data_IF_005735874181
#
_entry.id   IF_005735874181
#
_cell.length_a   1.000
_cell.length_b   1.000
_cell.length_c   1.000
_cell.angle_alpha   90.00
_cell.angle_beta   90.00
_cell.angle_gamma   90.00
#
_symmetry.space_group_name_H-M   'P 1'
#
loop_
_entity.id
_entity.type
_entity.pdbx_description
1 polymer ?
#
# COMPACT_ATOMS: atom_id res chain seq x y z
N UNK A 1 7.37 11.26 -7.77
CA UNK A 1 6.18 11.21 -6.83
C UNK A 1 6.39 10.41 -6.03
N UNK A 2 6.37 10.63 -4.42
CA UNK A 2 6.11 9.51 -3.69
C UNK A 2 5.09 8.13 -3.79
N UNK A 3 5.36 7.18 -3.75
CA UNK A 3 4.32 5.81 -4.10
C UNK A 3 3.91 6.24 -2.85
N UNK A 4 2.23 5.89 -2.85
CA UNK A 4 1.06 6.37 -2.11
C UNK A 4 -0.23 5.63 -2.07
N UNK A 5 -1.11 5.58 -1.36
CA UNK A 5 -2.02 4.84 -1.20
C UNK A 5 -3.30 5.96 -1.22
N UNK A 6 -3.92 5.87 -1.79
CA UNK A 6 -5.22 7.07 -2.06
C UNK A 6 -6.34 6.24 -1.36
N UNK A 7 -6.63 6.54 -0.38
CA UNK A 7 -7.90 6.61 0.97
C UNK A 7 -9.00 6.92 0.28
N UNK A 8 -10.03 6.10 -0.26
CA UNK A 8 -10.92 6.52 -0.76
C UNK A 8 -12.49 5.69 0.25
N UNK A 9 -13.72 6.45 -0.28
CA UNK A 9 -14.92 6.28 0.26
C UNK A 9 -16.18 6.86 0.27
N UNK A 10 -16.98 5.96 0.30
CA UNK A 10 -18.43 6.90 0.30
C UNK A 10 -18.83 8.36 1.40
N UNK A 11 -19.34 9.05 1.83
CA UNK A 11 -19.75 9.62 3.16
C UNK A 11 -20.20 8.72 4.22
N UNK A 12 -19.34 9.61 5.52
CA UNK A 12 -19.97 8.68 6.30
C UNK A 12 -19.56 7.47 6.59
N UNK A 13 -18.54 7.04 6.24
CA UNK A 13 -18.02 5.42 5.95
C UNK A 13 -16.93 5.18 7.12
N UNK A 14 -16.12 6.84 8.11
CA UNK A 14 -15.57 6.08 8.89
C UNK A 14 -13.75 6.90 8.06
N UNK A 15 -14.12 7.38 6.99
CA UNK A 15 -13.18 7.98 6.40
C UNK A 15 -12.07 8.61 6.79
N UNK A 16 -12.33 9.72 7.20
CA UNK A 16 -11.64 10.75 8.01
C UNK A 16 -11.44 10.64 9.54
N UNK A 17 -11.86 10.04 10.38
CA UNK A 17 -11.85 8.94 11.43
C UNK A 17 -10.58 8.60 11.61
N UNK A 18 -10.55 6.89 9.93
CA UNK A 18 -9.35 6.26 9.81
C UNK A 18 -8.08 7.47 9.81
N UNK A 19 -8.14 8.23 8.73
CA UNK A 19 -7.27 9.34 8.10
C UNK A 19 -6.55 9.78 9.61
N UNK A 20 -7.25 10.65 10.08
CA UNK A 20 -6.92 11.11 11.46
C UNK A 20 -5.98 10.41 12.40
N UNK A 21 -6.67 9.13 12.53
CA UNK A 21 -6.17 8.36 13.35
C UNK A 21 -4.76 7.65 12.86
N UNK A 22 -4.64 7.59 11.64
CA UNK A 22 -3.10 7.13 11.03
C UNK A 22 -2.29 8.32 11.21
N UNK A 23 -2.76 9.62 11.40
CA UNK A 23 -1.99 11.09 10.91
C UNK A 23 -1.62 11.27 12.62
N UNK A 24 -2.07 10.94 13.71
CA UNK A 24 -1.98 11.19 14.96
C UNK A 24 -0.59 10.53 15.32
N UNK A 25 -0.51 9.16 14.96
CA UNK A 25 0.34 8.74 15.27
C UNK A 25 1.68 9.13 14.51
N UNK A 26 1.50 10.01 14.33
CA UNK A 26 3.12 10.80 12.82
C UNK A 26 4.06 11.04 13.90
N UNK A 27 4.73 10.26 14.17
CA UNK A 27 5.90 10.47 15.32
C UNK A 27 6.94 10.61 14.00
N UNK A 28 6.95 10.26 12.86
CA UNK A 28 8.05 10.31 11.61
C UNK A 28 8.17 11.67 11.11
N UNK A 29 7.14 12.30 10.91
CA UNK A 29 7.28 14.12 10.46
C UNK A 29 8.39 14.72 11.48
N UNK A 30 8.81 14.67 12.25
CA UNK A 30 9.83 14.91 13.10
C UNK A 30 11.16 14.61 12.58
N UNK A 31 11.47 13.12 11.89
CA UNK A 31 12.64 12.81 11.72
C UNK A 31 12.76 12.71 10.13
N UNK A 32 11.91 12.97 9.41
CA UNK A 32 12.23 13.24 7.66
C UNK A 32 12.19 14.55 7.15
N UNK A 33 13.83 14.99 6.99
CA UNK A 33 13.88 16.31 6.44
C UNK A 33 13.83 16.60 5.46
N UNK A 34 12.24 15.50 5.23
CA UNK A 34 11.89 16.06 3.59
C UNK A 34 10.09 15.92 3.56
N UNK A 35 9.98 15.90 4.97
CA UNK A 35 8.41 15.80 5.20
C UNK A 35 7.46 17.20 4.78
N UNK A 36 7.25 17.62 3.50
CA UNK A 36 6.78 18.70 3.46
C UNK A 36 5.16 18.11 4.07
N UNK A 37 4.30 18.86 5.03
CA UNK A 37 3.31 19.03 5.52
C UNK A 37 2.19 18.78 4.22
N UNK A 38 1.82 18.29 3.61
CA UNK A 38 0.90 19.11 2.97
C UNK A 38 -0.36 18.47 2.99
N UNK A 39 -1.57 19.34 2.96
CA UNK A 39 -3.14 18.96 3.66
C UNK A 39 -3.39 17.80 2.70
N UNK A 40 -4.27 17.05 3.47
CA UNK A 40 -4.51 15.34 2.99
C UNK A 40 -3.41 14.15 2.64
N UNK A 41 -2.18 14.55 3.89
CA UNK A 41 -0.83 13.43 2.94
C UNK A 41 -0.58 13.13 4.66
N UNK A 42 -0.76 11.81 4.85
CA UNK A 42 -0.18 11.53 6.18
C UNK A 42 1.05 10.36 5.41
N UNK A 43 2.21 10.67 6.65
CA UNK A 43 3.66 9.43 6.41
C UNK A 43 3.56 8.86 7.33
N UNK A 44 3.32 7.60 7.35
CA UNK A 44 3.41 7.18 9.01
C UNK A 44 4.71 5.72 8.74
N UNK A 45 4.76 5.49 9.91
CA UNK A 45 6.12 4.32 10.07
C UNK A 45 5.10 2.73 10.03
N UNK A 46 5.95 2.04 8.61
CA UNK A 46 6.18 0.71 8.93
C UNK A 46 6.27 0.08 9.81
N UNK A 47 5.71 -0.38 10.80
CA UNK A 47 5.84 -1.28 12.39
C UNK A 47 6.35 -2.48 11.62
N UNK A 48 7.72 -2.17 12.06
CA UNK A 48 8.76 -3.21 12.03
C UNK A 48 9.85 -3.70 13.29
N UNK A 49 9.14 -4.86 14.14
CA UNK A 49 9.72 -5.64 15.53
C UNK A 49 11.29 -5.54 15.24
N UNK A 50 11.85 -6.10 13.46
CA UNK A 50 13.05 -6.30 13.65
C UNK A 50 14.13 -5.24 14.08
N UNK A 51 13.47 -3.64 13.72
CA UNK A 51 14.69 -2.65 14.06
C UNK A 51 14.94 -2.89 15.73
N UNK A 52 14.33 -3.25 16.43
CA UNK A 52 14.09 -2.96 17.74
C UNK A 52 15.16 -4.14 18.49
N UNK A 53 14.79 -4.83 17.80
CA UNK A 53 16.46 -6.00 17.87
C UNK A 53 17.23 -5.78 16.83
N UNK A 54 17.53 -5.22 16.17
CA UNK A 54 18.81 -4.83 15.67
C UNK A 54 19.20 -3.64 16.14
N UNK A 55 18.35 -2.85 16.95
CA UNK A 55 19.10 -1.33 17.89
C UNK A 55 19.81 -1.97 19.29
N UNK A 56 19.15 -3.25 19.52
CA UNK A 56 19.75 -4.03 20.77
C UNK A 56 20.74 -4.13 20.05
N UNK A 57 21.09 -5.30 19.46
CA UNK A 57 22.52 -6.05 19.11
C UNK A 57 23.58 -4.58 18.57
N UNK A 58 23.17 -4.03 17.80
CA UNK A 58 24.06 -2.77 17.38
C UNK A 58 24.21 -1.39 18.48
N UNK A 59 23.89 -1.51 19.41
CA UNK A 59 23.74 -0.10 20.47
C UNK A 59 23.66 1.11 19.24
N UNK A 60 21.51 0.69 18.90
CA UNK A 60 21.54 1.88 17.94
C UNK A 60 21.05 3.03 18.58
N UNK A 61 21.30 4.17 18.40
CA UNK A 61 20.54 5.38 19.25
C UNK A 61 19.60 5.77 18.69
N UNK A 62 19.36 5.69 17.12
CA UNK A 62 17.75 5.79 16.57
C UNK A 62 17.21 4.27 15.88
N UNK A 63 16.17 4.55 15.73
CA UNK A 63 15.46 3.55 15.03
C UNK A 63 14.92 4.60 13.85
N UNK A 64 14.60 3.61 12.65
CA UNK A 64 13.98 4.55 11.62
C UNK A 64 13.71 3.42 10.78
N UNK A 65 12.23 3.37 10.73
CA UNK A 65 11.02 2.50 10.05
C UNK A 65 11.27 3.18 8.75
N UNK A 66 10.67 2.06 7.68
CA UNK A 66 10.26 2.90 6.66
C UNK A 66 8.88 3.37 6.47
N UNK A 67 9.00 4.60 5.63
CA UNK A 67 7.61 5.30 5.78
C UNK A 67 6.82 4.75 4.45
N UNK A 68 5.33 5.09 4.84
CA UNK A 68 4.34 4.41 4.16
C UNK A 68 3.32 5.91 3.66
N UNK A 69 2.92 6.28 3.07
CA UNK A 69 2.55 7.57 2.28
C UNK A 69 1.16 7.60 2.21
N UNK A 70 -0.24 8.20 2.89
CA UNK A 70 -1.31 7.99 2.75
C UNK A 70 -2.03 9.26 2.20
N UNK A 71 -2.75 9.53 1.31
CA UNK A 71 -3.43 10.26 0.65
C UNK A 71 -4.99 10.39 0.72
N UNK A 72 -5.63 11.28 2.08
CA UNK A 72 -6.89 11.50 2.10
C UNK A 72 -7.33 12.17 0.45
N UNK A 73 -8.11 11.19 -0.28
CA UNK A 73 -8.98 11.51 -1.01
C UNK A 73 -10.29 11.89 -0.97
N UNK A 74 -10.77 13.51 -1.40
CA UNK A 74 -12.57 13.44 -0.93
C UNK A 74 -12.88 12.65 -1.46
N UNK A 75 -14.12 12.40 -0.86
CA UNK A 75 -15.29 11.52 -0.83
C UNK A 75 -15.82 11.98 -2.29
N UNK A 76 -16.19 10.36 -2.56
CA UNK A 76 -16.71 10.13 -4.28
C UNK A 76 -18.50 10.42 -3.90
N UNK A 77 -18.81 11.46 -4.96
CA UNK A 77 -20.22 11.78 -5.06
C UNK A 77 -20.61 10.60 -6.18
N UNK A 78 -22.08 10.29 -6.50
CA UNK A 78 -22.04 9.25 -7.86
C UNK A 78 -22.32 10.25 -9.08
N UNK A 79 -21.88 9.82 -10.18
CA UNK A 79 -21.80 11.08 -11.10
C UNK A 79 -20.49 11.99 -11.32
N UNK A 80 -19.49 10.84 -10.46
CA UNK A 80 -18.81 11.84 -10.60
C UNK A 80 -17.35 11.54 -12.16
N UNK A 81 -18.09 10.67 -12.89
CA UNK A 81 -17.44 10.35 -14.25
C UNK A 81 -18.11 11.18 -15.33
N UNK A 82 -19.39 11.42 -15.17
CA UNK A 82 -20.40 12.36 -15.75
C UNK A 82 -19.30 13.99 -16.19
N UNK A 83 -18.37 14.58 -15.42
CA UNK A 83 -17.76 15.41 -15.77
C UNK A 83 -18.34 17.04 -15.05
N UNK A 84 -18.69 16.45 -13.82
CA UNK A 84 -18.92 17.43 -13.41
C UNK A 84 -18.35 18.38 -12.01
N UNK A 85 -17.58 19.62 -12.08
CA UNK A 85 -16.90 19.86 -11.25
C UNK A 85 -15.38 18.61 -10.20
N UNK A 86 -16.33 18.58 -9.09
CA UNK A 86 -15.27 17.51 -8.19
C UNK A 86 -15.42 16.51 -8.03
N UNK A 87 -16.29 15.74 -9.22
CA UNK A 87 -15.87 14.43 -9.54
C UNK A 87 -14.28 14.07 -10.45
N UNK A 88 -14.37 15.05 -11.18
CA UNK A 88 -12.85 14.87 -12.06
C UNK A 88 -11.61 14.95 -11.00
N UNK A 89 -12.13 16.31 -9.88
CA UNK A 89 -10.58 16.40 -9.46
C UNK A 89 -10.29 14.75 -7.92
N UNK A 90 -11.36 14.30 -7.82
CA UNK A 90 -11.56 12.72 -7.12
C UNK A 90 -11.14 11.88 -8.04
N UNK A 91 -11.05 11.58 -9.39
CA UNK A 91 -10.37 10.92 -10.58
C UNK A 91 -8.91 11.21 -10.66
N UNK A 92 -9.12 12.49 -10.77
CA UNK A 92 -7.25 12.82 -11.47
C UNK A 92 -6.75 12.50 -9.46
N UNK A 93 -6.89 12.74 -8.27
CA UNK A 93 -6.05 12.36 -7.34
C UNK A 93 -6.16 10.86 -7.03
N UNK A 94 -6.91 10.04 -7.26
CA UNK A 94 -6.97 8.29 -7.81
C UNK A 94 -5.76 7.98 -8.78
N UNK A 95 -5.38 9.14 -10.25
CA UNK A 95 -4.78 8.87 -10.68
C UNK A 95 -3.45 8.57 -10.31
N UNK A 96 -2.69 9.95 -9.66
CA UNK A 96 -1.54 10.01 -8.97
C UNK A 96 -1.28 9.03 -7.76
N UNK A 97 -2.67 8.87 -7.02
CA UNK A 97 -2.28 7.20 -6.32
C UNK A 97 -1.87 6.11 -6.64
N UNK A 98 -0.51 5.28 -6.30
CA UNK A 98 -0.29 4.24 -6.87
C UNK A 98 -0.84 2.84 -6.25
N UNK A 99 -1.73 2.76 -5.54
CA UNK A 99 -2.84 2.08 -5.08
C UNK A 99 -4.24 3.03 -4.45
N UNK A 100 -5.43 1.59 -4.46
CA UNK A 100 -6.31 2.62 -4.05
C UNK A 100 -6.86 1.79 -2.70
N UNK A 101 -6.84 2.38 -1.33
CA UNK A 101 -7.51 1.95 -0.39
C UNK A 101 -8.70 2.49 0.15
N UNK A 102 -9.83 1.42 -0.06
CA UNK A 102 -11.18 2.00 -0.10
C UNK A 102 -11.58 1.61 1.25
N UNK A 103 -12.45 2.52 2.05
CA UNK A 103 -12.92 2.63 3.29
C UNK A 103 -14.22 2.15 3.25
N UNK A 104 -14.73 0.71 3.36
CA UNK A 104 -15.95 0.73 3.35
C UNK A 104 -16.63 0.60 4.93
N UNK A 105 -18.18 0.93 4.74
CA UNK A 105 -19.01 1.11 5.95
C UNK A 105 -19.78 -0.53 6.28
N UNK A 106 -19.08 -1.34 7.22
CA UNK A 106 -19.87 -2.64 7.26
C UNK A 106 -20.07 -2.31 8.89
N UNK A 107 -20.14 -0.93 9.63
CA UNK A 107 -20.89 -0.95 11.00
C UNK A 107 -22.64 -0.74 10.98
N UNK A 108 -23.32 -0.62 11.71
CA UNK A 108 -24.66 -0.34 12.54
C UNK A 108 -24.64 0.91 13.37
N UNK A 109 -24.72 2.10 12.89
CA UNK A 109 -24.94 3.40 13.37
C UNK A 109 -26.27 4.03 13.17
N UNK A 110 -27.01 4.20 14.12
CA UNK A 110 -28.42 5.02 13.77
C UNK A 110 -27.84 6.61 13.59
N UNK A 111 -27.53 7.21 14.59
CA UNK A 111 -27.17 8.31 14.69
C UNK A 111 -26.07 8.67 13.22
N UNK A 112 -25.70 8.21 12.35
CA UNK A 112 -24.93 7.77 11.13
C UNK A 112 -25.62 7.44 10.02
N UNK A 113 -26.19 8.86 9.16
CA UNK A 113 -26.88 8.60 7.93
C UNK A 113 -26.09 7.92 7.38
N UNK A 114 -26.67 6.67 6.29
CA UNK A 114 -26.52 6.12 4.87
C UNK A 114 -26.57 7.00 4.01
N UNK A 115 -25.77 6.62 2.45
CA UNK A 115 -25.48 8.10 1.44
C UNK A 115 -27.15 7.50 0.92
N UNK A 116 -27.39 5.90 0.62
CA UNK A 116 -28.54 5.15 -0.02
C UNK A 116 -29.03 4.55 1.41
N UNK A 117 -29.64 5.13 2.72
CA UNK A 117 -30.36 5.42 3.53
C UNK A 117 -30.45 3.54 4.24
N UNK A 118 -29.42 2.24 3.31
CA UNK A 118 -29.12 1.50 3.98
C UNK A 118 -27.75 1.09 3.73
N UNK A 119 -26.83 0.21 5.05
CA UNK A 119 -25.59 -0.23 5.11
C UNK A 119 -25.49 -1.27 4.14
N UNK A 120 -24.86 -1.58 3.29
CA UNK A 120 -24.67 -2.42 2.32
C UNK A 120 -23.23 -2.43 1.38
N UNK A 121 -22.34 -3.17 1.92
CA UNK A 121 -21.09 -3.39 1.92
C UNK A 121 -20.77 -3.39 0.29
N UNK A 122 -21.61 -4.35 -0.09
CA UNK A 122 -21.32 -4.78 -1.47
C UNK A 122 -22.05 -3.41 -2.55
N UNK A 123 -23.02 -2.67 -2.15
CA UNK A 123 -23.57 -1.79 -3.31
C UNK A 123 -22.58 -0.60 -3.03
N UNK A 124 -21.59 -0.42 -1.77
CA UNK A 124 -20.80 0.76 -1.54
C UNK A 124 -19.58 0.13 -2.60
N UNK A 125 -18.83 -0.62 -2.22
CA UNK A 125 -17.90 -1.09 -3.03
C UNK A 125 -18.15 -1.33 -4.84
N UNK A 126 -19.49 -1.39 -5.09
CA UNK A 126 -20.01 -1.54 -6.42
C UNK A 126 -20.39 -0.03 -7.26
N UNK A 127 -20.61 0.34 -6.24
CA UNK A 127 -20.81 2.53 -6.41
C UNK A 127 -19.57 2.65 -7.21
N UNK A 128 -18.24 3.02 -6.27
CA UNK A 128 -17.31 3.17 -6.59
C UNK A 128 -16.57 2.50 -7.80
N UNK A 129 -16.56 1.28 -7.72
CA UNK A 129 -16.15 0.30 -9.10
C UNK A 129 -16.80 1.05 -10.09
N UNK A 130 -17.99 1.24 -10.30
CA UNK A 130 -18.58 1.67 -11.46
C UNK A 130 -18.14 3.02 -11.77
N UNK A 131 -17.54 3.89 -10.90
CA UNK A 131 -17.10 5.54 -11.09
C UNK A 131 -15.98 5.18 -11.80
N UNK A 132 -15.22 4.09 -10.99
CA UNK A 132 -13.81 3.71 -12.10
C UNK A 132 -13.91 3.13 -13.06
N UNK A 133 -14.85 2.06 -13.45
CA UNK A 133 -14.83 1.59 -14.55
C UNK A 133 -15.55 2.76 -15.77
N UNK A 134 -16.30 3.36 -15.19
CA UNK A 134 -16.84 4.36 -16.51
C UNK A 134 -15.83 5.58 -17.06
N UNK A 135 -14.94 5.45 -15.96
CA UNK A 135 -13.92 6.95 -15.91
C UNK A 135 -12.72 6.10 -17.43
N UNK A 136 -13.01 4.86 -17.04
CA UNK A 136 -11.48 3.94 -17.57
C UNK A 136 -12.15 3.70 -18.98
N UNK A 137 -13.36 3.27 -18.97
CA UNK A 137 -13.94 3.07 -20.17
C UNK A 137 -14.00 4.22 -21.41
N UNK A 138 -14.23 5.39 -21.12
CA UNK A 138 -14.02 6.69 -21.45
C UNK A 138 -12.87 7.03 -22.00
N UNK A 139 -11.44 6.69 -21.26
CA UNK A 139 -9.96 6.90 -21.50
C UNK A 139 -10.29 5.42 -22.81
N UNK A 140 -10.59 4.31 -22.62
CA UNK A 140 -10.07 3.11 -23.64
C UNK A 140 -10.96 3.77 -24.58
N UNK A 141 -12.43 4.05 -24.70
CA UNK A 141 -12.63 4.65 -26.10
C UNK A 141 -11.92 5.68 -26.80
N UNK A 142 -11.49 7.09 -25.97
CA UNK A 142 -11.03 8.28 -26.88
C UNK A 142 -9.48 7.03 -27.44
N UNK A 143 -9.12 6.42 -26.52
CA UNK A 143 -7.18 5.69 -26.97
C UNK A 143 -7.44 4.99 -28.56
N UNK A 144 -8.57 4.20 -28.46
CA UNK A 144 -8.22 2.83 -28.99
C UNK A 144 -8.66 3.68 -30.70
N UNK A 145 -9.27 4.22 -31.31
CA UNK A 145 -9.10 4.56 -32.54
C UNK A 145 -7.35 4.71 -33.46
N UNK A 146 -6.77 5.85 -32.12
CA UNK A 146 -4.93 6.51 -31.73
C UNK A 146 -4.50 4.94 -32.06
N UNK A 147 -4.43 3.65 -31.16
CA UNK A 147 -3.36 2.74 -30.75
C UNK A 147 -4.06 1.98 -32.43
N UNK A 148 -5.05 1.93 -33.11
CA UNK A 148 -5.49 1.43 -34.00
C UNK A 148 -4.77 1.72 -35.23
N UNK A 149 -4.38 3.02 -35.28
CA UNK A 149 -3.29 3.52 -36.72
C UNK A 149 -2.45 3.80 -36.01
N UNK A 150 -2.29 3.35 -34.91
CA UNK A 150 -0.24 2.81 -34.67
C UNK A 150 -0.42 2.12 -35.10
N UNK A 151 -1.14 0.57 -34.84
CA UNK A 151 -0.80 -0.27 -35.34
C UNK A 151 -0.95 -1.29 -36.32
N UNK A 152 -1.24 0.12 -37.33
CA UNK A 152 -1.69 -0.18 -38.46
C UNK A 152 0.30 0.28 -39.13
N UNK A 153 1.01 0.86 -38.76
CA UNK A 153 2.14 1.51 -39.35
C UNK A 153 3.53 0.62 -37.84
N UNK A 154 3.29 0.19 -36.73
CA UNK A 154 3.98 -0.16 -36.39
C UNK A 154 3.34 -1.85 -35.15
N UNK A 155 3.87 -2.92 -36.33
CA UNK A 155 3.16 -4.35 -35.42
C UNK A 155 3.70 -4.38 -34.12
N UNK A 156 4.46 -4.04 -33.36
CA UNK A 156 4.51 -4.29 -32.21
C UNK A 156 3.45 -3.83 -31.19
N UNK A 157 2.90 -2.98 -31.88
CA UNK A 157 1.44 -1.79 -31.20
C UNK A 157 0.09 -2.70 -31.35
N UNK A 158 0.15 -3.60 -31.95
CA UNK A 158 -1.08 -4.79 -32.53
C UNK A 158 -1.05 -5.46 -31.02
N UNK A 159 -0.22 -5.85 -29.72
CA UNK A 159 -0.50 -6.02 -28.16
C UNK A 159 -1.32 -5.20 -27.54
N UNK A 160 -1.46 -3.84 -27.62
CA UNK A 160 -2.33 -2.82 -26.83
C UNK A 160 -3.41 -2.66 -27.68
N UNK A 161 -3.71 -3.04 -28.63
CA UNK A 161 -4.91 -2.85 -29.93
C UNK A 161 -5.69 -4.03 -28.61
N UNK A 162 -5.13 -5.12 -29.45
CA UNK A 162 -5.74 -6.37 -28.60
C UNK A 162 -6.19 -6.44 -26.81
N UNK A 163 -5.35 -5.53 -26.40
CA UNK A 163 -5.27 -5.82 -24.85
C UNK A 163 -6.32 -4.47 -24.36
N UNK A 164 -6.47 -3.33 -24.83
CA UNK A 164 -7.60 -2.47 -25.21
C UNK A 164 -8.70 -2.98 -25.39
N UNK A 165 -9.22 -3.60 -26.39
CA UNK A 165 -10.63 -4.24 -26.97
C UNK A 165 -10.92 -5.47 -25.50
N UNK A 166 -10.10 -6.23 -24.66
CA UNK A 166 -10.47 -7.19 -23.86
C UNK A 166 -10.83 -6.35 -22.44
N UNK A 167 -9.74 -5.38 -22.54
CA UNK A 167 -10.31 -4.52 -21.15
C UNK A 167 -11.71 -3.96 -21.37
N UNK A 168 -12.33 -3.19 -22.33
CA UNK A 168 -13.58 -2.86 -23.22
C UNK A 168 -14.79 -3.78 -22.03
N UNK A 169 -14.13 -5.19 -23.23
CA UNK A 169 -15.10 -6.12 -22.62
C UNK A 169 -15.27 -6.25 -21.14
N UNK A 170 -14.16 -6.60 -20.28
CA UNK A 170 -14.28 -6.98 -19.09
C UNK A 170 -14.82 -5.67 -18.35
N UNK A 171 -14.58 -4.55 -18.56
CA UNK A 171 -15.21 -3.44 -17.92
C UNK A 171 -16.82 -3.23 -18.36
N UNK A 172 -16.94 -3.30 -19.14
CA UNK A 172 -18.71 -3.21 -19.34
C UNK A 172 -19.30 -4.50 -18.69
N UNK A 173 -18.81 -5.80 -18.30
CA UNK A 173 -18.94 -6.62 -17.14
C UNK A 173 -19.76 -5.99 -15.98
N UNK A 174 -18.82 -4.91 -15.66
CA UNK A 174 -19.02 -4.52 -13.99
C UNK A 174 -17.64 -5.24 -13.28
N UNK A 175 -16.47 -5.75 -13.75
CA UNK A 175 -15.13 -6.18 -13.37
C UNK A 175 -14.23 -5.31 -13.52
N UNK A 176 -13.42 -4.67 -12.26
CA UNK A 176 -12.33 -4.14 -12.66
C UNK A 176 -11.13 -4.69 -13.07
N UNK A 177 -10.53 -3.85 -14.14
CA UNK A 177 -8.88 -4.77 -14.93
C UNK A 177 -8.27 -5.20 -13.34
N UNK A 178 -8.11 -4.88 -12.24
CA UNK A 178 -6.86 -5.26 -11.10
C UNK A 178 -7.64 -6.79 -10.57
N UNK A 179 -9.08 -6.92 -10.44
CA UNK A 179 -9.58 -8.16 -10.20
C UNK A 179 -10.00 -9.21 -11.61
N UNK A 180 -10.54 -9.15 -12.77
CA UNK A 180 -10.54 -9.81 -13.74
C UNK A 180 -9.31 -9.65 -15.09
N UNK A 181 -8.52 -8.66 -15.04
CA UNK A 181 -7.88 -8.54 -15.90
C UNK A 181 -6.81 -9.90 -16.57
N UNK A 182 -6.02 -10.48 -14.95
CA UNK A 182 -5.09 -11.81 -15.73
C UNK A 182 -5.97 -12.88 -15.93
N UNK A 183 -7.30 -13.21 -15.65
CA UNK A 183 -8.34 -13.98 -15.33
C UNK A 183 -8.51 -13.77 -17.11
N UNK A 184 -8.78 -12.94 -17.41
CA UNK A 184 -9.38 -12.49 -18.90
C UNK A 184 -8.23 -12.44 -20.23
N UNK A 185 -6.85 -12.54 -19.42
CA UNK A 185 -5.75 -12.57 -20.33
C UNK A 185 -5.47 -11.42 -21.14
N UNK A 186 -5.40 -10.05 -20.10
CA UNK A 186 -5.33 -8.67 -20.40
C UNK A 186 -3.41 -8.41 -19.68
N UNK A 187 -3.09 -8.23 -20.86
CA UNK A 187 -1.27 -7.58 -20.37
C UNK A 187 -2.19 -6.20 -20.18
N UNK A 188 -2.04 -5.42 -19.13
CA UNK A 188 -1.95 -4.41 -18.48
C UNK A 188 -1.03 -3.55 -18.64
N UNK A 189 0.40 -4.47 -18.72
CA UNK A 189 1.81 -3.41 -19.17
C UNK A 189 1.47 -2.86 -20.47
N UNK A 190 1.06 -3.53 -21.33
CA UNK A 190 0.77 -2.91 -22.71
C UNK A 190 -0.42 -1.20 -22.52
N UNK A 191 -1.32 -1.05 -21.81
CA UNK A 191 -2.07 -0.22 -21.57
C UNK A 191 -1.54 0.52 -20.58
N UNK A 192 -0.17 0.55 -20.17
CA UNK A 192 0.22 1.78 -19.31
C UNK A 192 0.58 2.93 -19.13
N UNK A 193 0.34 3.58 -20.55
CA UNK A 193 0.31 4.83 -21.23
C UNK A 193 -1.34 5.55 -21.05
N UNK A 194 -2.00 4.88 -20.70
CA UNK A 194 -3.15 5.01 -20.49
C UNK A 194 -3.51 5.82 -19.21
N UNK A 195 -2.49 5.11 -18.00
CA UNK A 195 -3.33 5.52 -16.90
C UNK A 195 -4.54 5.44 -16.51
N UNK A 196 -5.14 3.83 -16.54
CA UNK A 196 -6.02 3.45 -15.72
C UNK A 196 -6.25 3.16 -14.64
N UNK A 197 -7.42 3.49 -14.17
CA UNK A 197 -7.73 3.39 -12.38
C UNK A 197 -7.81 1.96 -12.03
N UNK A 198 -8.21 1.30 -12.77
CA UNK A 198 -8.88 0.03 -12.67
C UNK A 198 -7.59 -0.95 -12.57
N UNK A 199 -6.72 -0.72 -13.32
CA UNK A 199 -5.43 -1.43 -13.04
C UNK A 199 -5.03 -1.55 -12.42
N UNK A 200 -4.90 -0.24 -11.02
CA UNK A 200 -4.15 -0.02 -9.63
C UNK A 200 -4.63 -1.34 -8.71
N UNK A 201 -3.82 -1.62 -8.14
CA UNK A 201 -3.80 -2.53 -6.61
C UNK A 201 -5.07 -2.08 -5.79
N UNK A 202 -5.78 -2.90 -5.10
CA UNK A 202 -6.86 -2.35 -4.26
C UNK A 202 -6.57 -3.30 -2.76
N UNK A 203 -6.72 -2.32 -1.70
CA UNK A 203 -6.47 -2.56 -0.26
C UNK A 203 -8.28 -2.45 0.10
N UNK A 204 -9.16 -3.12 0.62
CA UNK A 204 -10.27 -3.11 1.20
C UNK A 204 -10.18 -2.58 2.72
N UNK A 205 -10.59 -1.68 3.08
CA UNK A 205 -11.34 -1.38 5.07
C UNK A 205 -12.02 -1.89 5.41
N UNK A 206 -12.51 -2.29 6.00
CA UNK A 206 -14.08 -2.71 6.65
C UNK A 206 -13.95 -2.19 7.73
N UNK A 207 -14.77 -0.82 7.82
CA UNK A 207 -15.25 -0.16 9.57
C UNK A 207 -16.80 -0.83 9.78
N UNK A 208 -15.95 -2.20 10.84
CA UNK A 208 -17.31 -3.11 11.17
C UNK A 208 -17.48 -2.20 12.97
N UNK A 209 -18.27 -2.98 13.41
CA UNK A 209 -18.53 -2.66 14.90
C UNK A 209 -17.75 -3.62 15.74
N UNK A 210 -17.15 -2.77 17.02
CA UNK A 210 -16.02 -3.63 17.50
C UNK A 210 -16.80 -5.55 17.76
N UNK A 211 -18.05 -5.44 18.37
CA UNK A 211 -18.10 -7.04 18.42
C UNK A 211 -18.67 -7.27 17.39
N UNK A 212 -18.46 -7.47 16.10
CA UNK A 212 -18.31 -8.06 14.72
C UNK A 212 -16.57 -8.92 14.28
N UNK A 213 -15.86 -7.64 15.12
CA UNK A 213 -14.40 -8.14 14.92
C UNK A 213 -13.46 -9.59 15.49
N UNK A 214 -14.54 -10.19 16.02
CA UNK A 214 -14.41 -11.57 16.50
C UNK A 214 -15.26 -12.89 15.77
N UNK A 215 -16.37 -12.24 14.66
CA UNK A 215 -17.39 -12.82 13.95
C UNK A 215 -16.60 -13.68 12.39
N UNK A 216 -15.59 -14.66 12.87
CA UNK A 216 -15.20 -14.96 11.84
C UNK A 216 -16.32 -15.15 10.34
N UNK A 217 -17.14 -15.80 10.26
CA UNK A 217 -18.31 -16.17 9.82
C UNK A 217 -17.80 -14.64 8.67
N UNK A 218 -18.82 -13.24 9.26
CA UNK A 218 -19.18 -12.07 8.75
C UNK A 218 -17.64 -11.64 8.13
N UNK A 219 -16.81 -11.78 8.40
CA UNK A 219 -15.44 -11.62 7.88
C UNK A 219 -15.19 -12.10 7.11
N UNK A 220 -14.98 -13.19 6.72
CA UNK A 220 -15.04 -14.16 5.32
C UNK A 220 -16.13 -14.27 4.24
N UNK A 221 -17.52 -13.29 4.44
CA UNK A 221 -18.25 -13.12 4.14
C UNK A 221 -17.55 -11.36 3.29
N UNK A 222 -17.66 -10.93 3.96
CA UNK A 222 -16.89 -9.66 3.71
C UNK A 222 -15.37 -9.71 2.72
N UNK A 223 -14.64 -10.41 3.26
CA UNK A 223 -13.06 -10.82 2.47
C UNK A 223 -13.85 -11.25 1.33
N UNK A 224 -14.63 -12.34 0.90
CA UNK A 224 -14.95 -12.98 -0.53
C UNK A 224 -15.67 -11.88 -1.12
N UNK A 225 -16.29 -10.55 -0.99
CA UNK A 225 -16.67 -9.56 -1.54
C UNK A 225 -15.46 -8.99 -2.61
N UNK A 226 -14.53 -8.90 -1.94
CA UNK A 226 -13.34 -8.01 -2.30
C UNK A 226 -12.18 -8.92 -3.14
N UNK A 227 -12.30 -9.97 -3.24
CA UNK A 227 -11.05 -10.96 -3.46
C UNK A 227 -10.93 -10.53 -5.39
N UNK A 228 -9.50 -10.63 -5.84
CA UNK A 228 -8.48 -10.95 -4.99
C UNK A 228 -8.15 -10.07 -4.18
N UNK A 229 -8.70 -9.09 -3.55
CA UNK A 229 -8.05 -7.68 -3.30
C UNK A 229 -7.76 -8.43 -1.50
N UNK A 230 -6.80 -7.70 -1.16
CA UNK A 230 -6.34 -8.18 0.75
C UNK A 230 -7.49 -7.09 1.21
N UNK A 231 -8.10 -7.49 2.36
CA UNK A 231 -8.90 -7.08 3.43
C UNK A 231 -8.59 -6.49 5.05
N UNK A 232 -8.68 -5.68 4.93
CA UNK A 232 -8.46 -4.93 6.73
C UNK A 232 -9.60 -4.79 7.45
N UNK A 233 -9.93 -5.57 8.86
CA UNK A 233 -10.91 -5.40 9.08
C UNK A 233 -10.85 -4.09 10.60
N UNK A 234 -11.47 -3.03 11.04
CA UNK A 234 -11.22 -2.53 12.39
C UNK A 234 -12.44 -1.98 12.67
N UNK A 235 -12.30 -1.58 14.21
CA UNK A 235 -13.87 -0.32 14.32
C UNK A 235 -12.55 0.95 14.26
N UNK A 236 -13.13 2.25 13.07
CA UNK A 236 -12.51 3.09 13.52
C UNK A 236 -12.45 4.05 14.60
N UNK A 237 -13.65 3.69 15.41
CA UNK A 237 -13.18 4.53 16.95
C UNK A 237 -12.86 4.02 18.09
N UNK A 238 -12.44 2.73 18.07
CA UNK A 238 -11.43 1.93 18.92
C UNK A 238 -9.88 2.29 18.38
N UNK A 239 -9.73 2.13 17.23
CA UNK A 239 -8.60 2.40 16.81
C UNK A 239 -7.95 3.94 17.26
N UNK A 240 -8.88 5.09 17.27
CA UNK A 240 -8.80 6.20 17.70
C UNK A 240 -8.82 6.66 19.12
N UNK A 241 -8.87 5.28 19.99
CA UNK A 241 -9.16 5.00 20.86
C UNK A 241 -7.81 4.76 22.01
N UNK A 242 -7.58 3.70 21.02
CA UNK A 242 -6.17 3.07 21.09
C UNK A 242 -4.87 4.00 20.93
N UNK A 243 -5.11 5.47 20.55
CA UNK A 243 -3.96 5.87 20.08
C UNK A 243 -3.51 6.82 20.86
N UNK A 244 -4.52 6.95 22.05
CA UNK A 244 -4.29 8.06 22.89
C UNK A 244 -4.56 7.37 24.65
N UNK A 245 -4.00 5.76 24.41
CA UNK A 245 -3.87 5.18 25.17
C UNK A 245 -2.20 4.72 26.02
N UNK A 246 -2.09 4.87 27.38
CA UNK A 246 -0.97 3.72 27.21
C UNK A 246 -0.42 2.76 26.93
N UNK A 247 0.63 2.21 26.71
CA UNK A 247 0.63 1.17 25.71
C UNK A 247 0.23 -0.30 26.72
N UNK A 248 -0.32 -0.08 27.54
CA UNK A 248 -0.73 -1.34 28.85
C UNK A 248 -2.21 -1.68 28.67
N UNK A 249 -2.95 -0.71 28.87
CA UNK A 249 -3.94 0.06 28.35
C UNK A 249 -4.52 -0.29 26.95
N UNK A 250 -3.47 -0.04 25.99
CA UNK A 250 -3.99 0.02 24.85
C UNK A 250 -4.03 -1.74 24.58
N UNK A 251 -2.99 -2.60 25.09
CA UNK A 251 -2.45 -3.98 25.23
C UNK A 251 -4.04 -4.54 25.57
N UNK A 252 -4.71 -4.21 26.89
CA UNK A 252 -5.56 -4.74 27.69
C UNK A 252 -6.30 -4.22 26.87
N UNK A 253 -7.01 -3.33 26.34
CA UNK A 253 -8.05 -3.12 25.11
C UNK A 253 -8.25 -4.44 23.87
N UNK A 254 -6.78 -4.43 23.46
CA UNK A 254 -7.19 -5.19 21.78
C UNK A 254 -7.34 -6.75 22.29
N UNK A 255 -7.17 -6.96 23.71
CA UNK A 255 -7.01 -8.70 24.83
C UNK A 255 -8.51 -8.63 24.70
N UNK A 256 -9.01 -7.54 24.79
CA UNK A 256 -10.78 -7.80 25.34
C UNK A 256 -11.23 -7.54 24.15
N UNK A 257 -11.10 -7.42 23.02
CA UNK A 257 -12.02 -7.36 21.90
C UNK A 257 -11.18 -8.75 21.15
N UNK A 258 -10.08 -9.30 21.09
CA UNK A 258 -9.92 -10.38 20.53
C UNK A 258 -9.19 -10.01 19.37
N UNK A 259 -8.30 -8.89 19.49
CA UNK A 259 -7.38 -8.61 18.39
C UNK A 259 -5.99 -8.61 18.83
N UNK A 260 -5.09 -9.39 18.02
CA UNK A 260 -3.96 -9.64 18.13
C UNK A 260 -2.78 -7.93 18.11
N UNK A 261 -3.40 -6.97 17.31
CA UNK A 261 -2.83 -5.99 17.26
C UNK A 261 -3.41 -4.75 16.56
N UNK A 262 -3.56 -3.57 16.80
CA UNK A 262 -4.05 -2.23 16.48
C UNK A 262 -4.46 -2.47 14.83
N UNK A 263 -5.48 -2.17 13.79
CA UNK A 263 -6.24 -2.28 12.94
C UNK A 263 -5.23 -1.86 11.81
N UNK A 264 -4.76 -0.49 12.21
CA UNK A 264 -3.89 0.52 11.76
C UNK A 264 -2.88 -0.07 11.37
N UNK A 265 -1.96 -0.59 12.34
CA UNK A 265 -0.48 -0.97 12.17
C UNK A 265 -0.93 -2.52 11.36
N UNK A 266 -1.98 -2.99 11.09
CA UNK A 266 -2.43 -3.81 9.91
C UNK A 266 -2.35 -3.57 8.70
N UNK A 267 -3.25 -2.18 8.60
CA UNK A 267 -3.78 -1.33 7.38
C UNK A 267 -2.16 -0.90 6.61
N UNK A 268 -0.93 -0.55 8.07
CA UNK A 268 0.16 0.04 7.07
C UNK A 268 0.72 -1.01 6.38
N UNK A 269 1.14 -2.51 7.14
CA UNK A 269 1.94 -2.95 6.70
C UNK A 269 0.99 -3.65 5.32
N UNK A 270 -0.33 -4.36 5.51
CA UNK A 270 -1.35 -4.75 4.43
C UNK A 270 -0.66 -3.85 3.07
N UNK A 271 -0.53 -2.74 3.13
CA UNK A 271 -0.78 -1.40 2.21
C UNK A 271 0.50 -1.09 1.65
N UNK A 272 0.95 -1.24 2.60
CA UNK A 272 2.88 -1.46 1.81
C UNK A 272 2.88 -3.01 1.20
N UNK A 273 2.80 -4.09 1.38
CA UNK A 273 2.44 -4.84 0.59
C UNK A 273 1.70 -4.80 -0.92
N UNK A 274 0.55 -4.24 -0.83
CA UNK A 274 -0.26 -3.83 -1.68
C UNK A 274 0.31 -2.70 -2.92
N UNK A 275 1.69 -2.44 -2.66
CA UNK A 275 2.43 -1.03 -3.39
C UNK A 275 3.41 -2.02 -3.97
N UNK A 276 3.43 -3.06 -3.41
CA UNK A 276 4.86 -4.07 -4.47
C UNK A 276 6.08 -3.60 -3.43
N UNK A 277 6.45 -3.38 -2.04
CA UNK A 277 6.97 -2.66 -1.84
C UNK A 277 7.46 -4.18 -0.28
N UNK A 278 9.09 -4.12 -0.52
CA UNK A 278 9.67 -4.73 0.89
C UNK A 278 10.63 -3.62 1.36
N UNK A 279 11.37 -4.43 2.21
CA UNK A 279 12.45 -3.50 2.81
C UNK A 279 13.61 -4.29 3.15
N UNK A 280 14.60 -3.57 3.23
CA UNK A 280 16.02 -4.28 3.57
C UNK A 280 16.87 -3.77 4.47
N UNK A 281 17.65 -4.33 5.56
CA UNK A 281 17.68 -3.21 6.98
C UNK A 281 19.13 -2.73 6.67
N UNK A 282 19.63 -1.77 7.28
CA UNK A 282 21.14 -1.29 7.88
C UNK A 282 21.12 -1.04 9.48
N UNK A 283 21.89 -1.48 10.27
CA UNK A 283 22.24 -1.23 11.27
C UNK A 283 23.61 -1.13 12.07
N UNK A 284 23.70 0.44 13.10
CA UNK A 284 24.98 0.54 13.33
C UNK A 284 24.87 1.50 14.39
N UNK A 285 25.74 2.05 15.28
CA UNK A 285 25.92 2.81 16.52
C UNK A 285 24.51 4.00 16.19
N UNK A 286 24.79 4.44 14.84
CA UNK A 286 23.70 5.19 15.05
C UNK A 286 22.61 5.58 15.12
N UNK A 287 22.21 4.49 13.86
CA UNK A 287 20.83 4.52 13.85
C UNK A 287 20.68 2.60 13.42
N UNK A 288 19.65 2.38 13.16
CA UNK A 288 18.75 1.12 13.11
C UNK A 288 17.86 1.57 11.66
N UNK A 289 17.88 1.21 10.57
CA UNK A 289 16.89 1.53 10.02
C UNK A 289 16.33 0.60 8.41
N UNK A 290 15.17 0.75 8.18
CA UNK A 290 14.75 -0.02 6.91
C UNK A 290 14.25 1.15 6.01
N UNK A 291 14.89 1.02 4.62
CA UNK A 291 15.03 1.31 3.63
C UNK A 291 14.04 0.18 2.67
N UNK A 292 13.08 0.97 2.16
CA UNK A 292 12.24 0.29 0.79
C UNK A 292 12.22 0.82 -0.10
N UNK A 293 12.41 -0.32 -0.71
CA UNK A 293 12.46 -0.80 -2.37
C UNK A 293 11.20 -1.74 -3.15
N UNK A 294 11.07 -1.47 -4.19
CA UNK A 294 9.85 -2.32 -4.45
C UNK A 294 10.82 -4.22 -4.67
N UNK A 295 9.29 -4.96 -4.97
CA UNK A 295 10.10 -6.52 -4.63
C UNK A 295 10.57 -6.50 -5.88
N UNK A 296 11.68 -7.51 -6.04
CA UNK A 296 12.08 -7.62 -7.18
C UNK A 296 13.52 -6.83 -7.35
N UNK A 297 13.62 -5.70 -6.78
CA UNK A 297 14.53 -4.60 -7.03
C UNK A 297 16.37 -5.87 -6.26
N UNK A 298 17.14 -5.25 -7.25
CA UNK A 298 18.24 -5.60 -7.60
C UNK A 298 19.43 -4.52 -6.37
N UNK A 299 20.81 -5.79 -5.29
CA UNK A 299 21.10 -5.06 -5.01
C UNK A 299 22.08 -3.57 -5.10
N UNK A 300 22.18 -3.37 -6.58
CA UNK A 300 22.59 -1.84 -6.69
C UNK A 300 21.52 -1.00 -6.31
N UNK A 301 20.03 -1.53 -7.38
CA UNK A 301 19.04 -0.71 -6.81
C UNK A 301 18.75 0.07 -5.70
N UNK A 302 18.89 -1.44 -4.77
CA UNK A 302 18.69 -1.09 -3.06
C UNK A 302 19.50 -0.30 -2.51
N UNK A 303 20.85 -0.27 -3.20
CA UNK A 303 22.18 0.80 -2.76
C UNK A 303 21.67 2.29 -2.72
N UNK A 304 21.26 2.16 -4.44
CA UNK A 304 20.78 3.52 -5.04
C UNK A 304 19.95 4.28 -4.05
N UNK A 305 18.89 3.78 -3.06
CA UNK A 305 17.82 4.07 -2.13
C UNK A 305 18.63 4.85 -1.14
N UNK A 306 19.97 4.60 -0.62
CA UNK A 306 20.41 5.21 0.58
C UNK A 306 21.10 6.67 -0.44
N UNK A 307 22.07 6.64 -2.30
CA UNK A 307 22.43 7.47 -1.97
C UNK A 307 22.95 7.08 -3.54
N UNK A 308 22.44 7.76 -5.00
CA UNK A 308 22.88 7.25 -6.23
C UNK A 308 25.10 7.16 -6.03
N UNK A 309 24.94 7.69 -5.54
CA UNK A 309 26.75 7.21 -5.92
C UNK A 309 26.81 5.78 -5.36
N UNK A 310 26.36 5.15 -4.83
CA UNK A 310 26.16 3.85 -3.94
C UNK A 310 26.10 2.78 -5.06
N UNK A 311 25.03 3.58 -6.13
CA UNK A 311 24.64 2.53 -7.08
C UNK A 311 25.97 2.53 -8.01
N UNK A 312 26.18 3.91 -8.71
CA UNK A 312 27.17 3.71 -9.46
C UNK A 312 28.38 3.32 -9.54
N UNK A 313 28.79 3.65 -8.08
CA UNK A 313 30.21 2.84 -7.40
C UNK A 313 29.75 1.16 -6.87
N UNK A 314 28.98 0.79 -6.84
CA UNK A 314 28.24 -0.41 -6.26
C UNK A 314 29.67 -1.79 -6.61
N UNK A 315 30.06 -2.39 -6.11
CA UNK A 315 31.02 -3.35 -6.08
C UNK A 315 30.73 -4.89 -5.42
N UNK A 316 29.87 -4.91 -4.37
CA UNK A 316 29.29 -6.37 -3.56
C UNK A 316 28.40 -5.56 -2.31
N UNK A 317 27.47 -6.39 -1.97
CA UNK A 317 26.39 -6.44 -0.78
C UNK A 317 27.42 -7.57 -0.15
N UNK A 318 27.78 -7.11 1.60
CA UNK A 318 27.70 -8.42 2.29
C UNK A 318 25.78 -8.39 2.80
N UNK A 319 25.85 -9.39 3.02
CA UNK A 319 23.95 -9.49 3.35
C UNK A 319 24.16 -10.66 4.61
N UNK A 320 23.32 -10.86 5.91
CA UNK A 320 22.34 -11.84 6.88
C UNK A 320 21.37 -11.58 6.93
N UNK A 321 20.82 -12.90 6.80
CA UNK A 321 19.41 -12.40 7.18
C UNK A 321 19.28 -12.04 8.61
N UNK A 322 17.82 -11.39 8.61
CA UNK A 322 17.93 -10.74 9.87
C UNK A 322 17.74 -12.34 10.98
N UNK A 323 16.93 -13.11 10.28
CA UNK A 323 17.22 -14.27 12.06
C UNK A 323 18.81 -14.90 11.72
N UNK A 324 19.53 -15.10 11.02
CA UNK A 324 21.01 -15.70 11.25
C UNK A 324 21.55 -14.48 12.03
N UNK A 325 21.55 -13.58 12.06
CA UNK A 325 22.00 -12.27 12.56
C UNK A 325 21.68 -12.22 14.27
N UNK A 326 20.05 -12.42 14.54
CA UNK A 326 20.30 -12.26 15.82
C UNK A 326 20.07 -13.87 16.54
N UNK A 327 20.35 -14.70 15.75
CA UNK A 327 20.87 -16.03 16.43
C UNK A 327 22.67 -15.98 16.77
N UNK A 328 23.34 -15.37 15.64
CA UNK A 328 24.49 -15.05 15.96
C UNK A 328 24.59 -14.16 16.97
N UNK A 329 23.44 -13.03 17.44
CA UNK A 329 23.85 -11.66 18.47
C UNK A 329 25.04 -10.82 17.80
N UNK A 330 25.78 -10.98 16.54
CA UNK A 330 26.16 -9.85 16.31
C UNK A 330 26.99 -10.37 14.62
N UNK A 331 27.27 -9.00 13.70
CA UNK A 331 27.50 -9.09 12.92
C UNK A 331 29.24 -9.89 12.69
N UNK A 332 30.07 -9.60 13.69
CA UNK A 332 31.02 -10.76 13.80
C UNK A 332 30.74 -11.85 13.66
N UNK A 333 30.20 -12.21 14.60
CA UNK A 333 29.82 -13.74 15.14
C UNK A 333 29.26 -14.22 13.67
N UNK A 334 27.92 -13.67 13.50
CA UNK A 334 27.72 -13.92 11.78
C UNK A 334 28.51 -14.54 11.22
N UNK A 335 29.46 -13.76 10.51
CA UNK A 335 30.52 -14.18 9.79
C UNK A 335 31.65 -14.90 10.01
N UNK A 336 31.59 -15.34 11.47
CA UNK A 336 32.55 -16.41 11.67
C UNK A 336 31.97 -17.83 11.30
N UNK A 337 30.49 -17.63 11.58
CA UNK A 337 30.18 -18.57 11.60
C UNK A 337 29.57 -18.89 9.90
N UNK A 338 30.12 -18.45 9.24
CA UNK A 338 29.75 -18.23 7.58
C UNK A 338 28.72 -17.83 7.12
N UNK A 339 27.42 -17.16 7.54
CA UNK A 339 26.37 -16.64 7.38
C UNK A 339 26.39 -15.65 6.32
N UNK A 340 27.47 -14.93 6.61
CA UNK A 340 27.46 -13.74 6.06
C UNK A 340 28.02 -13.78 4.13
N UNK A 341 26.52 -13.67 3.53
CA UNK A 341 27.06 -14.00 1.85
C UNK A 341 27.38 -12.73 1.68
N UNK A 342 28.38 -12.51 -0.02
CA UNK A 342 29.05 -11.45 -0.40
C UNK A 342 28.52 -11.48 -1.74
N UNK A 343 27.27 -10.68 -2.29
CA UNK A 343 26.43 -10.44 -2.96
C UNK A 343 26.97 -9.86 -4.48
N UNK A 344 26.35 -9.95 -5.65
CA UNK A 344 27.08 -9.19 -6.76
C UNK A 344 25.98 -8.33 -7.44
N UNK A 345 26.20 -7.83 -8.40
CA UNK A 345 25.22 -6.70 -9.10
C UNK A 345 23.93 -7.33 -9.24
N UNK A 346 23.47 -9.03 -9.52
CA UNK A 346 22.39 -9.66 -9.90
C UNK A 346 21.70 -10.36 -8.64
N UNK A 347 22.22 -9.78 -7.44
CA UNK A 347 21.68 -10.50 -6.43
C UNK A 347 20.07 -9.50 -6.45
N UNK A 348 18.91 -10.36 -6.41
CA UNK A 348 17.69 -10.06 -5.95
C UNK A 348 17.21 -9.92 -4.05
N UNK A 349 17.14 -8.59 -4.00
CA UNK A 349 17.24 -8.15 -2.57
C UNK A 349 15.81 -9.10 -1.85
N UNK A 350 15.72 -9.68 -0.46
CA UNK A 350 14.81 -10.40 0.37
C UNK A 350 14.34 -9.24 0.98
N UNK A 351 12.77 -9.46 1.66
CA UNK A 351 12.68 -8.52 2.49
C UNK A 351 13.53 -9.15 3.89
N UNK A 352 13.69 -8.71 4.88
CA UNK A 352 14.53 -8.72 6.06
C UNK A 352 16.04 -8.74 5.89
N UNK A 353 16.60 -9.00 4.45
CA UNK A 353 18.14 -8.59 4.70
C UNK A 353 19.03 -7.84 5.04
N UNK A 354 19.79 -7.65 6.21
CA UNK A 354 20.48 -6.94 6.74
C UNK A 354 22.00 -6.82 6.27
N UNK A 355 22.33 -5.57 5.20
CA UNK A 355 23.01 -5.49 4.46
C UNK A 355 24.17 -4.37 4.72
N UNK A 356 25.77 -4.20 4.69
CA UNK A 356 26.39 -3.40 4.26
C UNK A 356 26.86 -3.42 2.74
N UNK A 357 26.66 -2.33 2.21
CA UNK A 357 26.95 -2.23 0.70
C UNK A 357 28.58 -1.58 0.53
N UNK A 358 29.38 -2.55 -0.23
CA UNK A 358 30.68 -2.21 -0.41
C UNK A 358 30.54 -1.28 -2.30
N UNK A 359 31.70 0.22 -1.99
CA UNK A 359 31.02 0.53 -3.28
C UNK A 359 32.02 1.73 -3.43
N UNK A 360 32.69 2.19 -4.43
CA UNK A 360 34.09 2.72 -4.79
C UNK A 360 32.92 4.26 -5.48
N UNK A 361 33.78 5.66 -5.15
CA UNK A 361 33.59 6.58 -5.60
C UNK A 361 34.53 7.45 -6.51
#
# INVERSE_FOLDING_TARGET
MAISLGIVGLPNVGKSTLFNALTKNDVLAANYPFATIEPNVGVVGLPDERLDKLAEIHGSQKILPAPVTFVDIAGLVRGASKGQGRGNAFLANIRDAAAICQVVRAFSDPNVVHVDGKVSPADDIETINTELILADLQTLEKALPRLEKEAKLRKDRAAAVEAAKKAIELLNTGVTLYAGGAGAGIDTAELRELHLLTTKPFLYVFNVDEAELGNADFLDELRALVAPAEAVFMDAKVESELIDLPPEEARELLESIGQPEPGLDQLIRVGFRTLGLQTYLTAGPKEARAWTIPVGATAPEAAGVIHTDFQRGFIKAEIVSYEDLVVAGSMAAAKAAGRVRLEGKDYVMQDGDVVEFRFNV
#
